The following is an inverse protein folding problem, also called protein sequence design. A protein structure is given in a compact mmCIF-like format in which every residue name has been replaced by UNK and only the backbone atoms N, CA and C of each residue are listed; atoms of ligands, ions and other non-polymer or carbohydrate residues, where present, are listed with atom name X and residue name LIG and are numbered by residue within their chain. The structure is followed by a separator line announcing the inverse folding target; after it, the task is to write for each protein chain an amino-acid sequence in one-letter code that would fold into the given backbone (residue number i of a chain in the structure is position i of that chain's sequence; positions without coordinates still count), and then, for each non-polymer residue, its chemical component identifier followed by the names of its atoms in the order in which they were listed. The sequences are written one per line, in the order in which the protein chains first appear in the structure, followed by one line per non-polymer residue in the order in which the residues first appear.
data_IF_636009798433
#
_entry.id   IF_636009798433
#
_cell.length_a   1.000
_cell.length_b   1.000
_cell.length_c   1.000
_cell.angle_alpha   90.00
_cell.angle_beta   90.00
_cell.angle_gamma   90.00
#
_symmetry.space_group_name_H-M   'P 1'
#
loop_
_entity.id
_entity.type
_entity.pdbx_description
1 polymer ?
#
# COMPACT_ATOMS: atom_id res chain seq x y z
N UNK A 1 -5.77 38.87 -32.02
CA UNK A 1 -5.08 37.50 -32.40
C UNK A 1 -4.95 36.81 -30.60
N UNK A 2 -6.30 36.27 -30.10
CA UNK A 2 -6.33 34.97 -29.17
C UNK A 2 -6.04 33.84 -30.10
N UNK A 3 -4.64 33.51 -29.21
CA UNK A 3 -4.48 31.59 -29.20
C UNK A 3 -5.45 31.02 -28.23
N UNK A 4 -6.55 29.84 -28.48
CA UNK A 4 -6.65 29.53 -27.54
C UNK A 4 -5.56 28.18 -27.04
N UNK A 5 -5.44 28.45 -25.99
CA UNK A 5 -4.74 27.41 -25.00
C UNK A 5 -5.71 25.92 -25.07
N UNK A 6 -4.90 24.67 -25.53
CA UNK A 6 -5.33 23.63 -25.94
C UNK A 6 -5.69 22.94 -24.32
N UNK A 7 -6.66 22.91 -23.67
CA UNK A 7 -6.87 21.82 -22.34
C UNK A 7 -7.10 20.89 -22.70
N UNK A 8 -5.70 19.99 -22.47
CA UNK A 8 -5.29 18.35 -22.13
C UNK A 8 -6.63 17.74 -21.83
N UNK A 9 -7.74 17.55 -21.93
CA UNK A 9 -8.62 16.66 -21.03
C UNK A 9 -7.74 15.31 -20.77
N UNK A 10 -7.71 15.24 -19.56
CA UNK A 10 -7.26 13.89 -18.80
C UNK A 10 -8.26 13.57 -19.18
N UNK A 11 -8.27 12.48 -19.89
CA UNK A 11 -9.11 11.10 -19.85
C UNK A 11 -9.15 10.56 -18.84
N UNK A 12 -9.95 10.88 -17.37
CA UNK A 12 -10.26 10.02 -16.28
C UNK A 12 -10.83 8.70 -16.98
N UNK A 13 -10.01 7.43 -17.59
CA UNK A 13 -10.17 6.14 -17.38
C UNK A 13 -10.91 5.93 -15.88
N UNK A 14 -12.02 5.84 -15.53
CA UNK A 14 -12.61 5.19 -14.40
C UNK A 14 -12.12 4.33 -14.53
N UNK A 15 -11.14 3.82 -13.17
CA UNK A 15 -10.61 2.07 -13.71
C UNK A 15 -11.77 1.27 -12.93
N UNK A 16 -12.04 0.24 -13.63
CA UNK A 16 -13.14 -0.88 -13.55
C UNK A 16 -12.91 -1.38 -11.93
N UNK A 17 -13.66 -1.26 -10.59
CA UNK A 17 -13.31 -1.62 -9.66
C UNK A 17 -14.43 -2.66 -9.34
N UNK A 18 -14.03 -3.85 -8.97
CA UNK A 18 -14.97 -4.71 -8.25
C UNK A 18 -14.78 -4.72 -6.31
N UNK A 19 -16.01 -5.63 -5.81
CA UNK A 19 -15.53 -5.12 -4.50
C UNK A 19 -14.66 -6.87 -4.21
N UNK A 20 -13.71 -6.16 -3.37
CA UNK A 20 -12.68 -7.36 -2.77
C UNK A 20 -13.27 -8.69 -1.77
N UNK A 21 -14.81 -8.42 -1.08
CA UNK A 21 -15.33 -8.50 -0.40
C UNK A 21 -16.60 -9.15 -0.87
N UNK A 22 -16.93 -10.51 -0.62
CA UNK A 22 -18.22 -11.44 -0.82
C UNK A 22 -20.03 -11.09 -0.61
N UNK A 23 -19.69 -10.44 0.72
CA UNK A 23 -21.03 -9.84 1.15
C UNK A 23 -20.77 -7.66 1.34
N UNK A 24 -21.53 -7.45 1.01
CA UNK A 24 -21.22 -5.70 1.17
C UNK A 24 -21.30 -5.28 2.40
N UNK A 25 -20.81 -4.73 2.90
CA UNK A 25 -20.35 -4.33 4.37
C UNK A 25 -18.89 -5.49 5.58
N UNK A 26 -18.97 -6.59 4.78
CA UNK A 26 -17.42 -7.67 5.41
C UNK A 26 -16.21 -6.85 5.40
N UNK A 27 -16.31 -5.78 4.71
CA UNK A 27 -15.36 -4.61 5.05
C UNK A 27 -15.07 -4.03 6.40
N UNK A 28 -16.35 -3.57 6.28
CA UNK A 28 -16.53 -2.90 8.10
C UNK A 28 -16.24 -3.78 9.01
N UNK A 29 -16.57 -4.81 8.74
CA UNK A 29 -15.96 -5.76 10.13
C UNK A 29 -14.50 -6.10 10.29
N UNK A 30 -13.77 -6.21 9.03
CA UNK A 30 -12.79 -6.56 9.31
C UNK A 30 -11.69 -5.65 9.69
N UNK A 31 -11.97 -4.18 9.03
CA UNK A 31 -11.64 -2.91 9.56
C UNK A 31 -12.13 -2.88 11.26
N UNK A 32 -12.67 -3.09 11.06
CA UNK A 32 -12.65 -3.40 13.27
C UNK A 32 -12.36 -4.16 13.79
N UNK A 33 -12.52 -5.34 13.39
CA UNK A 33 -11.01 -6.53 14.04
C UNK A 33 -9.93 -6.11 13.67
N UNK A 34 -9.17 -5.39 12.70
CA UNK A 34 -7.86 -4.99 12.67
C UNK A 34 -7.69 -3.98 13.26
N UNK A 35 -8.46 -3.01 13.91
CA UNK A 35 -8.33 -1.89 14.48
C UNK A 35 -8.38 -2.44 15.89
N UNK A 36 -8.85 -3.33 16.80
CA UNK A 36 -9.07 -4.03 17.49
C UNK A 36 -7.26 -4.43 17.50
N UNK A 37 -7.15 -5.52 17.07
CA UNK A 37 -5.86 -6.25 17.13
C UNK A 37 -4.81 -5.11 17.14
N UNK A 38 -4.75 -4.07 16.60
CA UNK A 38 -3.86 -3.08 16.70
C UNK A 38 -3.72 -2.11 17.79
N UNK A 39 -5.25 -2.35 18.38
CA UNK A 39 -5.35 -2.06 19.75
C UNK A 39 -4.26 -2.94 20.79
N UNK A 40 -4.27 -4.49 21.06
CA UNK A 40 -3.52 -4.92 21.49
C UNK A 40 -2.01 -4.92 21.51
N UNK A 41 -1.19 -4.27 20.51
CA UNK A 41 0.16 -4.13 19.76
C UNK A 41 0.67 -3.17 21.16
N UNK A 42 2.19 -3.83 21.05
CA UNK A 42 2.78 -3.12 22.39
C UNK A 42 4.15 -2.43 21.56
N UNK A 43 3.81 -2.89 20.14
CA UNK A 43 4.99 -1.62 19.43
C UNK A 43 4.12 -0.50 18.96
N UNK A 44 4.42 0.24 19.40
CA UNK A 44 4.49 1.87 18.88
C UNK A 44 4.16 2.32 17.38
N UNK A 45 2.82 2.67 16.73
CA UNK A 45 2.15 2.42 15.71
C UNK A 45 1.24 4.26 15.60
N UNK A 46 1.58 4.16 13.94
CA UNK A 46 0.66 5.11 13.41
C UNK A 46 0.04 5.03 12.35
N UNK A 47 -1.14 5.72 11.98
CA UNK A 47 -1.74 5.21 11.05
C UNK A 47 -1.51 6.50 10.31
N UNK A 48 -1.86 6.63 8.61
CA UNK A 48 -1.92 7.70 8.13
C UNK A 48 -3.20 6.92 6.47
N UNK A 49 -3.37 8.02 6.14
CA UNK A 49 -4.52 7.74 5.27
C UNK A 49 -4.19 8.46 3.92
N UNK A 50 -3.72 7.88 2.67
CA UNK A 50 -3.42 8.75 1.53
C UNK A 50 -4.70 7.85 0.67
N UNK A 51 -4.91 9.27 -0.37
CA UNK A 51 -5.30 9.01 -1.05
C UNK A 51 -4.82 8.54 -2.92
N UNK A 52 -5.25 7.57 -3.17
CA UNK A 52 -4.84 7.32 -4.74
C UNK A 52 -5.61 7.01 -5.48
N UNK A 53 -5.65 6.98 -6.69
CA UNK A 53 -5.99 5.95 -7.88
C UNK A 53 -7.23 4.88 -7.58
N UNK A 54 -6.64 4.21 -6.62
CA UNK A 54 -7.83 3.00 -6.22
C UNK A 54 -8.59 3.25 -4.94
N UNK A 55 -8.41 4.46 -4.97
CA UNK A 55 -8.96 5.21 -3.43
C UNK A 55 -8.42 4.91 -2.15
N UNK A 56 -9.15 5.25 -1.17
CA UNK A 56 -8.29 4.97 0.29
C UNK A 56 -7.20 4.06 0.51
N UNK A 57 -5.86 4.75 0.68
CA UNK A 57 -5.34 3.65 1.09
C UNK A 57 -4.42 3.57 2.53
N UNK A 58 -4.53 2.45 3.13
CA UNK A 58 -4.08 3.42 4.87
C UNK A 58 -3.21 2.44 5.07
N UNK A 59 -1.89 2.92 5.22
CA UNK A 59 -0.90 2.96 5.70
C UNK A 59 -0.31 2.85 7.02
N UNK A 60 0.19 1.84 7.27
CA UNK A 60 0.66 1.37 9.14
C UNK A 60 1.81 1.98 9.09
N UNK A 61 2.46 2.85 10.18
CA UNK A 61 3.82 3.35 10.34
C UNK A 61 3.82 2.69 11.52
N UNK A 62 5.55 2.18 12.07
CA UNK A 62 6.51 2.05 12.82
C UNK A 62 7.88 1.91 13.01
N UNK A 63 8.29 2.11 13.83
CA UNK A 63 9.59 2.49 14.22
C UNK A 63 10.18 3.86 13.95
N UNK A 64 10.98 4.41 14.25
CA UNK A 64 11.57 5.62 13.97
C UNK A 64 12.50 5.74 12.47
N UNK A 65 12.79 7.03 12.21
CA UNK A 65 13.41 7.61 11.60
C UNK A 65 15.15 6.89 11.46
N UNK A 66 15.48 6.83 10.78
CA UNK A 66 17.27 6.48 10.62
C UNK A 66 18.10 6.90 9.52
N UNK A 67 19.10 6.83 9.67
CA UNK A 67 20.42 6.66 8.13
C UNK A 67 19.96 5.52 7.17
N UNK A 68 19.46 4.35 7.52
CA UNK A 68 18.84 3.60 6.65
C UNK A 68 17.49 3.58 6.03
N UNK A 69 17.77 3.25 4.66
CA UNK A 69 16.30 3.42 3.99
C UNK A 69 15.12 2.71 5.12
N UNK A 70 14.24 3.28 4.79
CA UNK A 70 12.73 2.95 4.99
C UNK A 70 12.25 1.45 4.43
N UNK A 71 11.83 0.87 4.99
CA UNK A 71 10.98 -0.11 4.65
C UNK A 71 9.73 -0.02 4.19
N UNK A 72 9.51 -0.43 3.15
CA UNK A 72 7.49 -0.29 2.44
C UNK A 72 7.57 -1.92 2.13
N UNK A 73 6.31 -2.20 3.01
CA UNK A 73 6.07 -3.91 2.97
C UNK A 73 4.45 -3.53 2.15
N UNK A 74 4.59 -4.21 1.58
CA UNK A 74 3.57 -4.55 0.50
C UNK A 74 3.39 -6.40 0.83
N UNK A 75 2.06 -6.21 1.82
CA UNK A 75 1.68 -7.59 1.90
C UNK A 75 0.83 -8.32 1.04
N UNK A 76 0.73 -9.69 0.86
CA UNK A 76 0.17 -10.91 0.11
C UNK A 76 -1.63 -10.42 0.38
N UNK A 77 -2.18 -11.44 -0.92
CA UNK A 77 -3.67 -11.16 -1.04
C UNK A 77 -4.11 -11.81 0.65
N UNK A 78 -5.34 -11.37 1.43
CA UNK A 78 -5.92 -12.09 2.43
C UNK A 78 -4.91 -11.59 3.57
N UNK A 79 -3.95 -10.48 3.46
CA UNK A 79 -3.93 -10.11 4.81
C UNK A 79 -3.77 -8.99 4.94
N UNK A 80 -3.63 -8.43 6.04
CA UNK A 80 -3.66 -6.65 6.68
C UNK A 80 -2.15 -6.94 7.71
N UNK A 81 -1.82 -5.27 7.61
CA UNK A 81 -1.05 -5.28 8.30
C UNK A 81 -1.39 -5.63 9.59
N UNK A 82 -2.07 -5.30 10.47
CA UNK A 82 -2.61 -5.85 11.96
C UNK A 82 -2.23 -6.87 12.32
N UNK A 83 -1.92 -8.35 11.23
CA UNK A 83 -1.30 -9.20 11.81
C UNK A 83 0.11 -9.65 11.90
N UNK A 84 1.28 -8.53 11.43
CA UNK A 84 2.13 -8.19 11.10
C UNK A 84 3.09 -8.03 12.31
N UNK A 85 3.09 -7.59 13.64
CA UNK A 85 3.27 -7.03 14.84
C UNK A 85 4.39 -8.03 14.52
N UNK A 86 5.01 -8.99 15.10
CA UNK A 86 6.54 -9.52 15.02
C UNK A 86 7.15 -9.17 14.47
N UNK A 87 6.90 -9.25 13.18
CA UNK A 87 7.99 -9.12 11.96
C UNK A 87 8.23 -7.51 11.37
N UNK A 88 7.56 -7.02 11.94
CA UNK A 88 7.56 -5.41 11.99
C UNK A 88 8.58 -5.35 12.89
N UNK A 89 8.60 -5.37 14.69
CA UNK A 89 9.07 -4.90 15.76
C UNK A 89 10.43 -5.43 15.02
N UNK A 90 10.71 -6.70 14.63
CA UNK A 90 12.30 -6.78 14.24
C UNK A 90 13.01 -5.85 13.11
N UNK A 91 12.06 -6.00 12.26
CA UNK A 91 12.68 -4.79 11.36
C UNK A 91 13.03 -3.46 11.98
N UNK A 92 11.98 -2.66 12.74
CA UNK A 92 11.39 -1.53 13.41
C UNK A 92 12.80 -1.47 14.49
N UNK A 93 13.45 -2.33 14.68
CA UNK A 93 14.66 -1.76 15.37
C UNK A 93 15.89 -0.72 15.19
N UNK A 94 15.78 -0.80 13.43
CA UNK A 94 16.74 -0.53 12.32
C UNK A 94 16.43 0.94 11.79
N UNK A 95 14.91 1.46 11.34
CA UNK A 95 14.61 1.94 10.29
C UNK A 95 12.89 1.99 10.86
N UNK A 96 12.76 3.05 9.77
CA UNK A 96 11.30 3.18 9.86
C UNK A 96 10.65 2.18 8.88
N UNK A 97 9.18 1.71 9.29
CA UNK A 97 9.00 0.56 8.26
C UNK A 97 7.17 1.01 8.36
N UNK A 98 6.88 0.72 6.91
CA UNK A 98 5.36 0.88 6.16
C UNK A 98 4.91 -0.51 5.87
N UNK A 99 4.02 -0.78 5.90
CA UNK A 99 2.98 -1.56 5.88
C UNK A 99 1.78 -0.92 5.33
N UNK A 100 1.29 -1.55 3.64
CA UNK A 100 0.86 -0.45 2.85
C UNK A 100 -0.38 -1.61 2.38
N UNK A 101 -1.83 -1.47 3.17
CA UNK A 101 -2.97 -2.14 3.27
C UNK A 101 -3.09 -2.41 1.94
N UNK A 102 -3.37 -3.29 1.05
CA UNK A 102 -4.03 -3.65 -0.09
C UNK A 102 -5.51 -2.75 -0.47
N UNK A 103 -5.59 -2.26 -1.92
CA UNK A 103 -7.22 -1.67 -1.55
C UNK A 103 -7.61 -3.17 -2.01
N UNK A 104 -8.88 -3.72 -1.18
CA UNK A 104 -9.76 -5.05 -2.49
C UNK A 104 -9.30 -6.20 -1.06
N UNK A 105 -8.38 -6.17 -0.40
CA UNK A 105 -8.26 -7.32 0.80
C UNK A 105 -8.55 -6.49 2.28
N UNK A 106 -8.45 -7.98 3.10
CA UNK A 106 -8.84 -7.45 4.51
C UNK A 106 -8.46 -6.97 5.45
N UNK A 107 -7.56 -6.06 4.61
CA UNK A 107 -6.88 -4.57 5.77
C UNK A 107 -7.54 -3.84 5.46
N UNK A 108 -7.33 -2.61 5.73
CA UNK A 108 -8.01 -1.21 6.54
C UNK A 108 -8.11 -0.21 5.13
N UNK A 109 -7.50 -0.46 3.96
CA UNK A 109 -7.48 0.28 2.67
C UNK A 109 -9.06 0.30 2.28
N UNK A 110 -9.40 0.54 0.91
CA UNK A 110 -10.63 0.53 -0.29
C UNK A 110 -11.17 -0.63 -0.02
N UNK A 111 -12.42 -0.83 -0.20
CA UNK A 111 -12.97 -2.20 -0.25
C UNK A 111 -12.97 -2.67 -1.59
N UNK A 112 -12.32 -1.70 -2.69
CA UNK A 112 -12.64 -2.00 -3.98
C UNK A 112 -11.11 -1.92 -4.48
N UNK A 113 -10.92 -3.19 -5.35
CA UNK A 113 -10.30 -3.55 -6.05
C UNK A 113 -10.07 -3.19 -7.38
N UNK A 114 -9.32 -3.69 -8.39
CA UNK A 114 -9.17 -3.84 -9.75
C UNK A 114 -9.58 -5.11 -10.15
N UNK A 115 -9.82 -5.06 -11.05
CA UNK A 115 -10.02 -6.16 -11.42
C UNK A 115 -9.20 -7.39 -11.14
N UNK A 116 -9.24 -8.95 -10.50
CA UNK A 116 -8.16 -9.43 -10.30
C UNK A 116 -6.75 -9.55 -10.85
N UNK A 117 -6.39 -9.95 -11.63
CA UNK A 117 -5.32 -9.54 -12.77
C UNK A 117 -4.59 -8.45 -13.10
N UNK A 118 -5.21 -7.17 -13.01
CA UNK A 118 -4.93 -5.69 -13.07
C UNK A 118 -3.54 -5.38 -12.74
N UNK A 119 -2.88 -5.92 -12.65
CA UNK A 119 -1.40 -5.48 -12.24
C UNK A 119 -0.85 -4.46 -12.51
N UNK A 120 -0.91 -3.98 -13.80
CA UNK A 120 -0.74 -2.44 -14.04
C UNK A 120 -1.59 -1.50 -13.39
N UNK A 121 -2.76 -1.50 -12.58
CA UNK A 121 -3.50 -0.39 -11.68
C UNK A 121 -2.95 -0.61 -10.72
N UNK A 122 -2.56 -1.46 -9.71
CA UNK A 122 -1.61 -1.83 -8.79
C UNK A 122 -0.63 -1.36 -8.87
N UNK A 123 0.81 -1.21 -10.08
CA UNK A 123 1.85 -1.08 -10.54
C UNK A 123 1.65 0.72 -10.12
N UNK A 124 1.01 1.20 -10.95
CA UNK A 124 0.59 2.58 -10.76
C UNK A 124 0.08 2.91 -9.09
N UNK A 125 -0.77 2.41 -8.80
CA UNK A 125 -1.25 2.97 -6.98
C UNK A 125 0.32 2.96 -6.53
N UNK A 126 1.47 1.92 -6.24
CA UNK A 126 2.46 1.58 -5.63
C UNK A 126 3.09 2.94 -5.96
N UNK A 127 3.57 3.36 -7.55
CA UNK A 127 4.08 4.46 -8.03
C UNK A 127 3.55 5.40 -7.01
N UNK A 128 2.24 6.07 -6.92
CA UNK A 128 1.67 6.98 -6.03
C UNK A 128 1.54 6.93 -4.58
N UNK A 129 1.60 5.89 -3.92
CA UNK A 129 2.18 5.52 -3.05
C UNK A 129 3.26 5.98 -2.79
N UNK A 130 4.18 5.50 -3.51
CA UNK A 130 6.24 5.98 -3.15
C UNK A 130 6.02 7.06 -3.11
N UNK A 131 5.40 8.00 -3.84
CA UNK A 131 5.19 9.47 -4.02
C UNK A 131 4.92 10.39 -2.92
N UNK A 132 3.97 9.68 -2.26
CA UNK A 132 3.29 9.87 -1.22
C UNK A 132 4.28 10.24 -0.28
N UNK A 133 4.57 9.20 0.20
CA UNK A 133 5.66 8.36 1.35
C UNK A 133 6.32 9.78 1.93
N UNK A 134 7.47 10.19 0.86
CA UNK A 134 8.08 11.01 1.37
C UNK A 134 9.29 11.32 2.24
N UNK A 135 9.80 9.75 1.77
CA UNK A 135 10.88 9.06 2.51
C UNK A 135 11.55 9.66 1.17
N UNK A 136 13.08 9.76 1.58
CA UNK A 136 14.53 10.22 0.70
C UNK A 136 14.90 8.58 -0.10
N UNK A 137 14.89 7.83 0.55
CA UNK A 137 15.34 6.30 0.56
C UNK A 137 14.65 5.21 0.55
N UNK A 138 14.09 4.13 -0.20
CA UNK A 138 13.25 2.85 0.37
C UNK A 138 13.70 1.77 -0.18
N UNK A 139 13.51 0.40 0.81
CA UNK A 139 13.37 -0.50 -0.39
C UNK A 139 12.04 -0.97 0.01
N UNK A 140 11.75 -1.08 -1.09
CA UNK A 140 10.24 -2.00 -1.43
C UNK A 140 10.54 -3.69 -0.82
N UNK A 141 9.85 -4.16 -0.48
CA UNK A 141 9.37 -5.43 0.33
C UNK A 141 8.02 -6.14 0.26
N UNK A 142 7.73 -7.46 -1.38
CA UNK A 142 6.58 -7.44 -1.54
C UNK A 142 6.35 -9.44 -1.40
N UNK A 143 5.70 -9.51 -0.81
CA UNK A 143 5.17 -10.75 -0.21
C UNK A 143 4.09 -11.11 -1.44
N UNK A 144 4.07 -12.54 -1.87
CA UNK A 144 3.05 -12.87 -2.83
C UNK A 144 2.52 -12.18 -4.23
N UNK A 145 1.36 -12.20 -3.98
CA UNK A 145 0.75 -10.36 -4.43
C UNK A 145 1.25 -9.06 -4.66
N UNK A 146 2.01 -9.40 -3.06
CA UNK A 146 2.54 -7.51 -3.24
C UNK A 146 3.70 -8.01 -3.87
N UNK A 147 4.57 -8.89 -4.19
CA UNK A 147 5.85 -8.87 -5.20
C UNK A 147 5.33 -8.73 -6.47
N UNK A 148 4.25 -9.23 -7.13
CA UNK A 148 3.94 -9.25 -8.11
C UNK A 148 3.92 -7.49 -8.10
N UNK A 149 3.00 -6.75 -7.23
CA UNK A 149 3.05 -5.90 -7.29
C UNK A 149 4.09 -5.02 -7.38
N UNK A 150 4.91 -5.35 -7.10
CA UNK A 150 6.47 -4.30 -7.25
C UNK A 150 7.04 -4.66 -7.93
N UNK A 151 6.89 -5.53 -9.03
CA UNK A 151 7.30 -6.18 -10.07
C UNK A 151 6.53 -5.26 -11.22
N UNK A 152 5.62 -4.71 -10.67
CA UNK A 152 4.80 -3.72 -12.17
C UNK A 152 4.57 -2.14 -11.77
N UNK A 153 5.43 -2.40 -10.63
CA UNK A 153 5.48 -0.72 -10.54
C UNK A 153 6.68 -0.12 -11.50
N UNK A 154 6.70 1.21 -11.59
CA UNK A 154 7.87 2.28 -12.46
C UNK A 154 8.97 1.95 -11.31
N UNK A 155 10.07 1.88 -12.69
CA UNK A 155 11.38 2.00 -11.19
C UNK A 155 11.45 3.26 -11.03
N UNK A 156 11.62 3.73 -9.46
CA UNK A 156 11.30 5.19 -9.13
C UNK A 156 12.96 5.36 -8.15
N UNK A 157 13.41 6.75 -8.60
CA UNK A 157 14.94 6.85 -8.07
C UNK A 157 14.98 7.03 -6.38
N UNK A 158 13.69 6.90 -5.65
CA UNK A 158 14.30 6.64 -4.36
C UNK A 158 13.99 5.06 -3.99
N UNK A 159 13.85 4.07 -4.99
CA UNK A 159 13.79 2.88 -4.56
C UNK A 159 15.24 2.58 -4.71
N UNK A 160 15.86 1.77 -3.78
CA UNK A 160 17.25 0.98 -3.77
C UNK A 160 17.36 0.20 -3.63
N UNK A 161 16.39 -0.60 -3.11
CA UNK A 161 16.28 -1.95 -3.69
C UNK A 161 15.06 -2.39 -3.56
N UNK A 162 15.12 -4.03 -3.88
CA UNK A 162 13.63 -4.62 -3.34
C UNK A 162 13.89 -5.95 -2.70
N UNK A 163 13.02 -6.27 -2.31
CA UNK A 163 13.30 -7.48 -1.81
C UNK A 163 11.90 -8.86 -1.68
N UNK A 164 11.70 -9.87 -2.26
CA UNK A 164 10.77 -10.68 -3.03
C UNK A 164 10.52 -12.07 -2.13
N UNK A 165 9.61 -12.12 -1.95
CA UNK A 165 9.04 -13.15 -1.16
C UNK A 165 7.94 -13.97 -0.98
N UNK A 166 8.42 -15.17 -2.02
CA UNK A 166 7.30 -16.12 -2.90
C UNK A 166 6.11 -15.57 -3.80
N UNK A 167 6.77 -14.33 -4.37
CA UNK A 167 6.09 -13.74 -5.68
C UNK A 167 5.26 -14.64 -6.38
N UNK A 168 3.94 -14.13 -6.71
CA UNK A 168 3.10 -15.29 -7.44
C UNK A 168 2.76 -14.26 -9.11
#
# INVERSE_FOLDING_TARGET
MNHPTPHTSIVSHDVPLESGFRCPGDELQLHTSARQILQTWTLPWTLQRLRTSLSDTLVLAVGSPSPLPAAVIIPGAGLSAALLEPALAEIARTRRVFVVDLPGEPGMSAARRPQSADLDHYGRWLDEVTDTLGEKSIVLIGHALGGAIVLSSTPHPRVVGTVLINPE
#
